data_IF_349230570769
#
_entry.id   IF_349230570769
#
_cell.length_a   1.000
_cell.length_b   1.000
_cell.length_c   1.000
_cell.angle_alpha   90.00
_cell.angle_beta   90.00
_cell.angle_gamma   90.00
#
_symmetry.space_group_name_H-M   'P 1'
#
loop_
_entity.id
_entity.type
_entity.pdbx_description
1 polymer ?
#
# COMPACT_ATOMS: atom_id res chain seq x y z
N UNK A 1 4.53 -17.26 7.03
CA UNK A 1 5.02 -16.33 8.40
C UNK A 1 5.00 -14.69 7.76
N UNK A 2 5.05 -13.29 8.20
CA UNK A 2 5.88 -12.05 7.75
C UNK A 2 6.84 -11.71 8.21
N UNK A 3 7.33 -10.89 7.70
CA UNK A 3 8.61 -10.18 8.37
C UNK A 3 8.62 -8.29 7.58
N UNK A 4 8.50 -6.99 8.94
CA UNK A 4 8.76 -6.48 8.52
C UNK A 4 10.11 -5.47 8.94
N UNK A 5 10.80 -4.77 7.98
CA UNK A 5 11.66 -4.68 8.52
C UNK A 5 11.92 -2.63 8.39
N UNK A 6 12.55 -1.80 9.24
CA UNK A 6 12.87 -0.48 9.03
C UNK A 6 14.21 -0.43 9.82
N UNK A 7 15.47 0.37 8.47
CA UNK A 7 16.39 0.42 8.92
C UNK A 7 16.65 2.10 8.84
N UNK A 8 17.19 2.91 9.58
CA UNK A 8 17.95 4.65 9.44
C UNK A 8 19.22 4.43 9.37
N UNK A 9 19.85 4.46 7.83
CA UNK A 9 21.15 4.71 7.55
C UNK A 9 21.11 5.52 6.31
N UNK A 10 21.75 7.63 6.72
CA UNK A 10 21.64 8.47 6.07
C UNK A 10 20.03 8.47 4.87
N UNK A 11 18.93 7.55 4.75
CA UNK A 11 17.64 8.08 4.69
C UNK A 11 16.94 6.71 5.51
N UNK A 12 15.72 6.93 5.41
CA UNK A 12 14.25 5.68 5.81
C UNK A 12 14.40 4.73 4.95
N UNK A 13 14.53 3.49 5.20
CA UNK A 13 14.11 1.69 4.47
C UNK A 13 13.16 1.29 5.32
N UNK A 14 12.47 0.99 4.54
CA UNK A 14 11.24 0.52 4.96
C UNK A 14 10.82 -0.91 3.88
N UNK A 15 10.70 -2.25 4.33
CA UNK A 15 10.28 -3.29 3.15
C UNK A 15 9.94 -4.42 4.11
N UNK A 16 9.41 -5.34 3.74
CA UNK A 16 9.07 -6.87 4.28
C UNK A 16 8.71 -7.71 3.30
N UNK A 17 9.14 -9.15 3.82
CA UNK A 17 8.44 -10.30 2.90
C UNK A 17 7.19 -10.64 3.20
N UNK A 18 6.64 -10.68 2.07
CA UNK A 18 5.22 -11.57 2.55
C UNK A 18 4.95 -13.01 2.43
N UNK A 19 4.71 -14.11 3.38
CA UNK A 19 4.66 -15.50 3.37
C UNK A 19 3.49 -15.87 2.86
N UNK A 20 3.10 -15.97 1.45
CA UNK A 20 1.56 -16.72 1.34
C UNK A 20 2.28 -17.53 0.76
N UNK A 21 1.17 -18.80 0.36
CA UNK A 21 1.61 -20.00 -0.15
C UNK A 21 0.93 -20.01 -1.52
N UNK A 22 0.12 -18.52 -1.83
CA UNK A 22 -0.70 -18.32 -3.14
C UNK A 22 -0.33 -16.72 -3.27
N UNK A 23 -0.17 -16.34 -5.00
CA UNK A 23 -0.03 -14.86 -5.07
C UNK A 23 -1.54 -14.05 -5.29
N UNK A 24 -1.81 -13.43 -4.80
CA UNK A 24 -2.93 -12.80 -4.92
C UNK A 24 -3.25 -11.47 -5.62
N UNK A 25 -2.34 -11.91 -6.93
CA UNK A 25 -2.55 -10.65 -7.85
C UNK A 25 -1.89 -9.64 -7.34
N UNK A 26 -0.38 -9.44 -6.91
CA UNK A 26 0.09 -8.37 -6.22
C UNK A 26 0.84 -7.96 -7.65
N UNK A 27 0.68 -6.28 -7.41
CA UNK A 27 1.28 -5.31 -8.71
C UNK A 27 2.32 -4.36 -7.72
N UNK A 28 3.00 -3.84 -8.12
CA UNK A 28 3.26 -2.13 -7.91
C UNK A 28 2.33 -1.00 -8.22
N UNK A 29 1.76 -0.78 -7.45
CA UNK A 29 0.60 0.52 -7.42
C UNK A 29 1.08 1.70 -6.94
N UNK A 30 0.65 2.79 -7.79
CA UNK A 30 0.90 4.23 -7.46
C UNK A 30 -0.30 5.05 -7.02
N UNK A 31 -0.90 5.39 -6.06
CA UNK A 31 -2.12 5.88 -5.29
C UNK A 31 -1.92 7.67 -5.94
N UNK A 32 -2.00 8.08 -6.54
CA UNK A 32 -2.06 9.98 -6.90
C UNK A 32 -2.72 10.36 -5.72
N UNK A 33 -2.37 11.97 -5.36
CA UNK A 33 -2.54 12.62 -4.16
C UNK A 33 -4.40 12.86 -4.22
N UNK A 34 -4.91 12.78 -5.39
CA UNK A 34 -6.89 12.97 -5.62
C UNK A 34 -7.14 11.72 -5.80
N UNK A 35 -7.04 10.42 -5.94
CA UNK A 35 -7.63 9.33 -5.77
C UNK A 35 -8.44 9.51 -4.95
N UNK A 36 -10.33 9.68 -4.78
CA UNK A 36 -10.89 9.39 -3.65
C UNK A 36 -10.58 8.11 -2.72
N UNK A 37 -10.59 8.71 -1.18
CA UNK A 37 -10.62 7.27 -0.19
C UNK A 37 -12.11 7.44 0.31
N UNK A 38 -12.75 6.91 0.06
CA UNK A 38 -14.35 6.47 0.49
C UNK A 38 -13.84 5.68 1.67
N UNK A 39 -14.05 5.94 3.19
CA UNK A 39 -14.00 4.88 4.00
C UNK A 39 -15.21 4.61 5.02
N UNK A 40 -15.99 3.30 5.15
CA UNK A 40 -17.05 2.91 5.52
C UNK A 40 -17.12 3.58 6.86
N UNK A 41 -16.62 4.04 7.79
CA UNK A 41 -16.44 4.53 8.84
C UNK A 41 -16.46 6.31 8.98
N UNK A 42 -15.56 6.56 8.41
CA UNK A 42 -15.07 7.54 8.63
C UNK A 42 -15.22 8.58 7.35
N UNK A 43 -15.50 10.08 7.50
CA UNK A 43 -15.56 11.07 5.95
C UNK A 43 -14.70 10.36 5.06
N UNK A 44 -15.38 10.74 3.57
CA UNK A 44 -14.12 10.84 2.52
C UNK A 44 -12.86 11.44 2.49
N UNK A 45 -12.17 11.12 2.08
CA UNK A 45 -10.74 11.85 1.33
C UNK A 45 -10.29 11.88 0.08
N UNK A 46 -10.40 13.26 -0.15
CA UNK A 46 -10.93 13.78 -1.85
C UNK A 46 -9.14 14.08 -2.13
N UNK A 47 -8.40 13.99 -1.11
CA UNK A 47 -6.98 14.61 -0.97
C UNK A 47 -6.21 14.05 -0.27
N UNK A 48 -5.03 13.14 -0.41
CA UNK A 48 -3.89 12.42 0.51
C UNK A 48 -2.52 12.86 -0.11
N UNK A 49 -1.46 12.58 0.86
CA UNK A 49 -0.44 12.35 -0.17
C UNK A 49 -0.55 10.79 -0.77
N UNK A 50 0.69 10.75 -2.12
CA UNK A 50 0.36 10.09 -2.85
C UNK A 50 1.78 8.87 -2.38
N UNK A 51 0.85 7.50 -2.54
CA UNK A 51 1.50 6.56 -2.16
C UNK A 51 2.02 5.50 -3.24
N UNK A 52 2.87 4.77 -2.57
CA UNK A 52 3.08 3.53 -3.16
C UNK A 52 3.34 2.14 -2.65
N UNK A 53 3.26 0.98 -3.23
CA UNK A 53 3.46 -0.33 -2.57
C UNK A 53 2.95 -1.31 -3.68
N UNK A 54 2.86 -2.63 -2.99
CA UNK A 54 2.50 -4.24 -3.22
C UNK A 54 1.07 -3.83 -3.32
N UNK A 55 0.07 -4.07 -4.04
CA UNK A 55 -1.17 -4.41 -3.56
C UNK A 55 -2.24 -5.31 -4.70
N UNK A 56 -3.36 -5.79 -4.61
CA UNK A 56 -4.09 -6.06 -5.52
C UNK A 56 -5.05 -4.65 -5.75
N UNK A 57 -5.25 -4.90 -7.04
CA UNK A 57 -6.46 -3.83 -7.85
C UNK A 57 -7.63 -3.98 -8.03
N UNK A 58 -8.58 -4.22 -6.61
CA UNK A 58 -9.83 -4.69 -6.89
C UNK A 58 -10.71 -3.49 -7.45
N UNK A 59 -11.63 -3.88 -8.80
CA UNK A 59 -12.58 -3.01 -8.70
C UNK A 59 -11.94 -1.54 -9.48
N UNK A 60 -10.75 -1.46 -9.87
CA UNK A 60 -10.19 -0.02 -9.76
C UNK A 60 -9.35 0.24 -8.23
N UNK A 61 -10.18 -0.11 -7.00
CA UNK A 61 -9.62 0.18 -5.50
C UNK A 61 -8.01 -0.46 -5.43
N UNK A 62 -7.14 0.36 -4.79
CA UNK A 62 -6.11 -0.49 -4.44
C UNK A 62 -5.65 -1.04 -3.26
N UNK A 63 -5.47 -2.40 -3.07
CA UNK A 63 -5.49 -3.09 -1.43
C UNK A 63 -4.85 -3.36 -1.64
N UNK A 64 -3.49 -2.55 -0.91
CA UNK A 64 -1.86 -2.47 -0.10
C UNK A 64 -1.72 -3.48 0.54
N UNK A 65 -0.79 -4.49 0.37
CA UNK A 65 0.23 -5.01 1.41
C UNK A 65 0.99 -4.64 2.08
N UNK A 66 1.67 -3.59 1.80
CA UNK A 66 2.39 -2.47 2.24
C UNK A 66 2.53 -1.02 1.03
N UNK A 67 2.65 0.17 1.96
CA UNK A 67 2.93 1.16 0.87
C UNK A 67 3.66 2.54 1.89
N UNK A 68 4.11 3.22 1.09
CA UNK A 68 4.66 4.16 1.37
C UNK A 68 4.35 6.04 1.16
#
# INVERSE_FOLDING_TARGET
>A
MCTSIALLHGGGYFGRNLDLEYSFGEQVVIMPRLFPLHFHRLPSLDSHFSMIGMANVAEGYPLYAEAV
#
